data_IF_897594761587
#
_entry.id   IF_897594761587
#
_cell.length_a   1.000
_cell.length_b   1.000
_cell.length_c   1.000
_cell.angle_alpha   90.00
_cell.angle_beta   90.00
_cell.angle_gamma   90.00
#
_symmetry.space_group_name_H-M   'P 1'
#
loop_
_entity.id
_entity.type
_entity.pdbx_description
1 polymer ?
#
# COMPACT_ATOMS: atom_id res chain seq x y z
N UNK A 1 -14.50 42.02 -9.18
CA UNK A 1 -14.40 41.28 -7.49
C UNK A 1 -15.21 40.34 -8.11
N UNK A 2 -14.41 39.15 -8.30
CA UNK A 2 -14.56 37.41 -8.92
C UNK A 2 -14.88 36.63 -7.23
N UNK A 3 -15.99 35.98 -7.04
CA UNK A 3 -16.28 35.02 -6.33
C UNK A 3 -15.18 34.70 -5.37
N UNK A 4 -14.96 34.28 -4.24
CA UNK A 4 -13.88 33.39 -3.54
C UNK A 4 -13.63 31.96 -4.35
N UNK A 5 -12.37 31.60 -4.85
CA UNK A 5 -11.85 30.55 -5.18
C UNK A 5 -13.25 29.11 -4.57
N UNK A 6 -14.77 28.78 -5.42
CA UNK A 6 -14.81 27.24 -5.38
C UNK A 6 -14.01 26.88 -6.10
N UNK A 7 -12.96 26.06 -5.27
CA UNK A 7 -12.09 24.71 -6.26
C UNK A 7 -13.02 23.92 -6.07
N UNK A 8 -12.94 23.26 -7.60
CA UNK A 8 -14.07 22.45 -8.34
C UNK A 8 -13.29 21.32 -7.67
N UNK A 9 -14.47 20.27 -7.40
CA UNK A 9 -14.02 18.50 -6.97
C UNK A 9 -13.01 17.89 -7.78
N UNK A 10 -12.00 18.31 -8.95
CA UNK A 10 -11.83 18.10 -9.94
C UNK A 10 -10.33 18.10 -9.53
N UNK A 11 -10.25 19.74 -9.35
CA UNK A 11 -9.00 20.29 -9.12
C UNK A 11 -8.40 20.10 -7.35
N UNK A 12 -9.59 19.70 -6.36
CA UNK A 12 -9.08 19.20 -5.40
C UNK A 12 -8.39 17.86 -5.17
N UNK A 13 -9.26 16.95 -5.78
CA UNK A 13 -8.84 15.58 -6.44
C UNK A 13 -7.39 15.95 -6.71
N UNK A 14 -6.65 16.36 -8.03
CA UNK A 14 -5.79 16.68 -7.95
C UNK A 14 -4.33 17.28 -7.46
N UNK A 15 -5.19 17.72 -6.77
CA UNK A 15 -3.87 18.77 -5.70
C UNK A 15 -3.88 16.96 -4.02
N UNK A 16 -4.51 16.85 -3.83
CA UNK A 16 -4.56 15.92 -3.40
C UNK A 16 -3.99 14.48 -3.62
N UNK A 17 -4.13 14.19 -4.88
CA UNK A 17 -3.18 12.89 -5.39
C UNK A 17 -1.72 13.34 -5.35
N UNK A 18 -1.35 14.74 -5.99
CA UNK A 18 -0.18 15.54 -5.99
C UNK A 18 0.85 15.39 -4.70
N UNK A 19 -0.09 15.54 -3.18
CA UNK A 19 0.54 15.34 -2.08
C UNK A 19 1.00 13.90 -1.65
N UNK A 20 -0.20 12.91 -1.77
CA UNK A 20 -0.03 11.96 -1.42
C UNK A 20 1.30 11.12 -1.99
N UNK A 21 1.28 11.50 -3.61
CA UNK A 21 2.49 11.02 -4.29
C UNK A 21 4.08 11.73 -3.56
N UNK A 22 3.44 13.02 -2.97
CA UNK A 22 4.81 13.74 -2.59
C UNK A 22 5.11 13.15 -1.43
N UNK A 23 4.24 12.49 -0.48
CA UNK A 23 4.32 12.20 0.91
C UNK A 23 5.38 10.69 0.48
N UNK A 24 5.01 9.68 -0.40
CA UNK A 24 6.03 8.52 -0.65
C UNK A 24 7.29 9.06 -0.95
N UNK A 25 7.46 10.11 -2.22
CA UNK A 25 8.97 10.26 -2.52
C UNK A 25 9.36 10.89 -1.51
N UNK A 26 9.25 11.03 -0.20
CA UNK A 26 9.72 11.75 0.76
C UNK A 26 9.95 10.47 1.86
N UNK A 27 9.46 8.81 1.24
CA UNK A 27 9.30 7.71 2.30
C UNK A 27 8.60 7.77 3.15
N UNK A 28 7.14 8.99 3.37
CA UNK A 28 6.13 8.48 4.07
C UNK A 28 5.25 7.85 3.14
N UNK A 29 5.46 6.06 3.21
CA UNK A 29 5.12 5.14 2.57
C UNK A 29 3.77 4.59 3.73
N UNK A 30 2.70 4.84 2.92
CA UNK A 30 1.52 3.59 3.73
C UNK A 30 1.01 2.20 3.52
N UNK A 31 2.00 1.24 4.93
CA UNK A 31 2.11 -0.29 4.57
C UNK A 31 0.80 -0.82 4.43
N UNK A 32 0.81 -1.59 3.09
CA UNK A 32 0.05 -2.36 3.30
C UNK A 32 0.57 -3.98 3.28
N UNK A 33 -0.16 -4.98 3.48
CA UNK A 33 0.42 -5.87 4.19
C UNK A 33 -0.44 -7.00 3.24
N UNK A 34 0.19 -7.79 2.32
CA UNK A 34 -0.31 -9.17 1.35
C UNK A 34 0.25 -10.20 1.75
N UNK A 35 -1.07 -10.96 2.48
CA UNK A 35 -0.53 -12.78 2.59
C UNK A 35 -1.03 -13.71 1.32
N UNK A 36 0.59 -14.24 0.46
CA UNK A 36 0.02 -14.52 -0.66
C UNK A 36 -0.63 -16.10 -0.46
N UNK A 37 -1.56 -16.58 -1.53
CA UNK A 37 -2.67 -17.16 -1.14
C UNK A 37 -1.91 -18.74 -0.91
N UNK A 38 -0.74 -19.05 -1.90
CA UNK A 38 -0.11 -20.19 -2.53
C UNK A 38 0.43 -20.12 -0.49
N UNK A 39 0.89 -19.12 0.29
CA UNK A 39 1.64 -19.59 1.67
C UNK A 39 0.65 -20.39 1.97
N UNK A 40 -0.42 -19.31 2.26
CA UNK A 40 -2.34 -19.76 3.09
C UNK A 40 -2.88 -21.25 3.16
N UNK A 41 -2.48 -21.68 1.46
CA UNK A 41 -2.56 -22.83 1.48
C UNK A 41 -1.93 -24.36 1.76
N UNK A 42 -0.46 -23.59 1.40
CA UNK A 42 0.57 -24.35 2.14
C UNK A 42 0.79 -24.37 3.53
N UNK A 43 0.65 -23.57 4.37
CA UNK A 43 0.54 -23.86 5.79
C UNK A 43 -0.85 -24.60 6.16
N UNK A 44 -2.06 -25.02 5.92
CA UNK A 44 -3.43 -26.17 5.91
C UNK A 44 -2.80 -27.32 5.49
N UNK A 45 -2.10 -27.62 4.55
CA UNK A 45 -1.50 -28.97 4.14
C UNK A 45 -0.24 -29.58 4.52
N UNK A 46 0.73 -28.44 5.06
CA UNK A 46 1.91 -29.15 5.53
C UNK A 46 1.86 -28.44 6.30
N UNK A 47 1.65 -29.00 7.78
CA UNK A 47 1.97 -28.66 8.93
C UNK A 47 3.20 -29.13 9.54
N UNK A 48 4.47 -28.76 10.20
CA UNK A 48 4.76 -27.42 10.54
C UNK A 48 5.06 -26.18 9.18
N UNK A 49 5.95 -26.90 8.20
CA UNK A 49 6.55 -26.36 7.43
C UNK A 49 6.00 -25.16 6.18
N UNK A 50 4.48 -25.03 5.86
CA UNK A 50 4.00 -24.67 5.78
C UNK A 50 3.52 -23.13 6.46
N UNK A 51 4.03 -22.93 7.61
CA UNK A 51 3.16 -21.90 8.51
C UNK A 51 4.51 -20.77 8.68
N UNK A 52 5.96 -21.96 8.52
CA UNK A 52 7.30 -20.75 8.15
C UNK A 52 6.88 -19.95 7.11
N UNK A 53 6.55 -21.07 5.88
CA UNK A 53 6.39 -20.38 4.87
C UNK A 53 5.42 -19.09 4.44
N UNK A 54 4.70 -19.48 4.87
CA UNK A 54 3.31 -18.07 5.07
C UNK A 54 4.08 -16.78 5.58
N UNK A 55 4.92 -16.83 6.98
CA UNK A 55 5.53 -15.76 7.40
C UNK A 55 6.45 -15.35 6.40
N UNK A 56 7.65 -15.98 5.86
CA UNK A 56 8.08 -15.55 4.38
C UNK A 56 7.77 -14.83 3.31
N UNK A 57 6.53 -15.27 2.97
CA UNK A 57 5.50 -15.03 1.48
C UNK A 57 4.30 -13.83 1.97
N UNK A 58 5.41 -13.24 3.50
CA UNK A 58 4.14 -11.74 3.54
C UNK A 58 5.62 -10.44 2.86
N UNK A 59 4.46 -9.76 2.12
CA UNK A 59 4.85 -8.95 1.77
C UNK A 59 4.21 -7.42 1.63
N UNK A 60 5.17 -6.49 2.39
CA UNK A 60 4.32 -5.24 2.59
C UNK A 60 4.62 -4.52 1.42
N UNK A 61 3.83 -3.96 0.94
CA UNK A 61 3.63 -3.11 -0.35
C UNK A 61 3.13 -1.80 0.39
N UNK A 62 3.65 -0.44 -0.50
CA UNK A 62 2.99 0.91 -0.49
C UNK A 62 1.66 0.38 -0.50
N UNK A 63 0.34 1.38 -0.07
CA UNK A 63 -1.05 0.95 -0.85
C UNK A 63 -0.79 1.91 -1.41
N UNK A 64 -0.22 3.57 -1.65
CA UNK A 64 -0.23 4.19 -2.73
C UNK A 64 0.80 4.11 -4.17
N UNK A 65 2.29 4.05 -3.94
CA UNK A 65 2.88 3.87 -4.52
C UNK A 65 3.88 2.34 -5.17
N UNK A 66 2.92 1.24 -4.86
CA UNK A 66 3.41 0.34 -4.96
C UNK A 66 4.56 -0.58 -4.54
N UNK A 67 5.62 0.25 -4.15
CA UNK A 67 7.16 0.05 -3.42
C UNK A 67 7.39 -0.86 -2.65
N UNK A 68 7.91 -1.91 -2.56
CA UNK A 68 8.17 -2.59 -1.61
C UNK A 68 9.03 -2.05 -0.62
N UNK A 69 8.33 -2.41 0.94
CA UNK A 69 8.41 -1.59 2.21
C UNK A 69 8.87 -3.30 2.81
N UNK A 70 10.34 -2.92 2.51
CA UNK A 70 10.98 -4.27 2.82
C UNK A 70 11.87 -3.92 4.33
N UNK A 71 11.94 -4.50 5.08
CA UNK A 71 11.62 -4.10 6.62
C UNK A 71 13.39 -3.64 7.53
#
# INVERSE_FOLDING_TARGET
>A
MLPPHVMSVEQAGEQYRTQLFAQCAQGIHDPDTKYGVCGIITAVVCFPIGLICLFTDTEQRCHRCGVRLDK
#
